data_IF_150683460371
#
_entry.id   IF_150683460371
#
_cell.length_a   1.000
_cell.length_b   1.000
_cell.length_c   1.000
_cell.angle_alpha   90.00
_cell.angle_beta   90.00
_cell.angle_gamma   90.00
#
_symmetry.space_group_name_H-M   'P 1'
#
loop_
_entity.id
_entity.type
_entity.pdbx_description
1 polymer ?
#
# COMPACT_ATOMS: atom_id res chain seq x y z
N UNK A 1 0.83 13.84 -5.57
CA UNK A 1 1.32 15.39 -5.37
C UNK A 1 1.58 15.39 -7.14
N UNK A 2 2.57 14.70 -6.95
CA UNK A 2 3.30 15.29 -8.98
C UNK A 2 2.55 14.30 -10.04
N UNK A 3 1.84 13.50 -9.78
CA UNK A 3 1.35 12.19 -10.81
C UNK A 3 2.39 10.95 -10.48
N UNK A 4 1.48 10.49 -11.99
CA UNK A 4 2.21 8.95 -11.62
C UNK A 4 3.54 9.06 -12.76
N UNK A 5 3.69 9.78 -13.61
CA UNK A 5 5.14 9.87 -14.37
C UNK A 5 5.90 10.51 -13.68
N UNK A 6 5.93 11.26 -12.92
CA UNK A 6 6.98 11.69 -11.43
C UNK A 6 7.58 10.30 -10.53
N UNK A 7 6.06 9.63 -9.84
CA UNK A 7 6.47 8.30 -9.89
C UNK A 7 7.53 7.33 -10.02
N UNK A 8 7.07 7.06 -11.50
CA UNK A 8 8.25 6.28 -12.23
C UNK A 8 8.93 6.72 -12.67
N UNK A 9 9.57 8.31 -13.20
CA UNK A 9 11.31 8.85 -12.90
C UNK A 9 11.90 8.52 -11.47
N UNK A 10 10.76 8.51 -10.28
CA UNK A 10 11.71 8.63 -9.00
C UNK A 10 12.16 6.66 -8.81
N UNK A 11 11.32 5.81 -8.63
CA UNK A 11 10.83 4.32 -8.40
C UNK A 11 11.91 4.08 -9.92
N UNK A 12 12.55 4.52 -10.44
CA UNK A 12 13.25 4.25 -11.90
C UNK A 12 14.62 5.06 -11.45
N UNK A 13 14.88 6.04 -10.60
CA UNK A 13 15.85 6.38 -10.49
C UNK A 13 16.56 7.71 -11.61
N UNK A 14 15.27 7.97 -12.65
CA UNK A 14 15.93 8.79 -13.34
C UNK A 14 15.57 10.31 -12.85
N UNK A 15 15.03 10.64 -11.20
CA UNK A 15 14.94 11.85 -10.66
C UNK A 15 15.60 11.20 -8.82
N UNK A 16 16.30 12.07 -8.19
CA UNK A 16 16.82 11.68 -6.98
C UNK A 16 15.84 11.63 -6.26
N UNK A 17 16.07 10.81 -4.53
CA UNK A 17 14.77 11.48 -3.87
C UNK A 17 14.94 12.36 -3.40
N UNK A 18 15.91 13.12 -3.30
CA UNK A 18 15.90 14.54 -2.98
C UNK A 18 15.43 15.57 -3.88
N UNK A 19 14.96 14.86 -4.71
CA UNK A 19 14.09 16.25 -5.57
C UNK A 19 13.21 17.03 -5.12
N UNK A 20 13.13 18.15 -5.94
CA UNK A 20 11.88 19.34 -5.06
C UNK A 20 10.43 18.70 -5.17
N UNK A 21 10.19 17.67 -6.10
CA UNK A 21 8.82 17.32 -6.43
C UNK A 21 8.76 15.72 -5.50
N UNK A 22 9.78 15.24 -5.03
CA UNK A 22 10.01 14.12 -3.80
C UNK A 22 9.62 15.17 -2.29
N UNK A 23 10.34 16.13 -2.18
CA UNK A 23 10.15 16.72 -1.21
C UNK A 23 8.77 17.14 -0.83
N UNK A 24 8.17 17.67 -1.91
CA UNK A 24 6.66 17.93 -2.03
C UNK A 24 5.73 17.21 -1.05
N UNK A 25 5.93 15.93 -1.58
CA UNK A 25 5.35 14.75 -1.37
C UNK A 25 5.58 14.82 0.58
N UNK A 26 6.84 14.42 0.38
CA UNK A 26 6.87 14.24 2.21
C UNK A 26 6.51 15.61 2.80
N UNK A 27 6.45 16.78 2.43
CA UNK A 27 5.57 17.50 3.04
C UNK A 27 4.28 17.77 3.20
N UNK A 28 4.16 17.23 2.34
CA UNK A 28 2.23 16.94 2.15
C UNK A 28 1.77 15.72 3.24
N UNK A 29 2.20 14.49 3.06
CA UNK A 29 2.42 13.55 3.96
C UNK A 29 2.92 13.78 5.44
N UNK A 30 3.39 15.22 5.88
CA UNK A 30 3.66 15.51 6.84
C UNK A 30 2.86 16.43 7.83
N UNK A 31 2.52 16.68 6.76
CA UNK A 31 0.83 17.47 7.08
C UNK A 31 -0.20 16.21 8.02
N UNK A 32 -0.64 15.73 7.45
CA UNK A 32 -1.04 14.20 7.67
C UNK A 32 -0.39 13.53 9.23
N UNK A 33 0.92 13.19 8.28
CA UNK A 33 1.35 12.40 9.78
C UNK A 33 2.09 12.42 11.02
N UNK A 34 2.04 14.26 11.06
CA UNK A 34 2.51 14.55 12.29
C UNK A 34 1.53 15.97 12.71
N UNK A 35 0.53 16.30 11.85
CA UNK A 35 -0.39 17.10 12.41
C UNK A 35 -1.15 16.72 13.70
N UNK A 36 -1.16 17.90 14.80
CA UNK A 36 -1.92 17.75 15.69
C UNK A 36 -3.19 17.41 15.64
N UNK A 37 -3.67 16.21 16.37
CA UNK A 37 -5.03 15.38 16.51
C UNK A 37 -4.92 14.78 15.32
N UNK A 38 -4.62 14.48 14.18
CA UNK A 38 -4.80 13.53 12.81
C UNK A 38 -4.66 12.34 12.98
N UNK A 39 -3.00 11.82 14.27
CA UNK A 39 -3.19 10.64 14.55
C UNK A 39 -3.41 10.50 15.83
N UNK A 40 -3.96 8.89 16.12
CA UNK A 40 -4.44 8.80 17.57
C UNK A 40 -3.38 8.52 18.42
N UNK A 41 -2.80 9.05 19.36
CA UNK A 41 -1.16 9.22 20.01
C UNK A 41 -0.46 10.02 19.50
N UNK A 42 -0.58 10.74 18.62
CA UNK A 42 0.48 11.67 17.56
C UNK A 42 0.93 10.63 16.75
N UNK A 43 2.16 11.55 16.26
CA UNK A 43 2.94 11.18 15.51
C UNK A 43 4.13 10.42 15.68
N UNK A 44 4.62 9.60 16.93
CA UNK A 44 5.68 8.80 17.31
C UNK A 44 4.60 7.75 18.09
N UNK A 45 3.49 7.38 17.76
CA UNK A 45 2.52 6.53 17.36
C UNK A 45 2.12 5.44 16.64
N UNK A 46 2.81 5.93 15.03
CA UNK A 46 2.71 5.66 14.22
C UNK A 46 4.20 4.59 14.30
N UNK A 47 5.40 4.62 14.50
CA UNK A 47 6.24 3.61 14.12
C UNK A 47 5.87 3.09 15.60
N UNK A 48 5.30 3.29 16.85
CA UNK A 48 5.49 2.20 17.59
C UNK A 48 3.71 1.17 18.03
N UNK A 49 3.10 1.59 16.99
CA UNK A 49 2.04 0.00 16.44
C UNK A 49 2.36 -0.14 15.79
N UNK A 50 1.85 -1.76 15.93
CA UNK A 50 1.97 -2.66 14.93
C UNK A 50 0.56 -2.37 13.59
N UNK A 51 0.54 -2.74 12.62
CA UNK A 51 -0.10 -2.40 11.55
C UNK A 51 -1.36 -2.92 11.94
N UNK A 52 -1.25 -4.28 12.15
CA UNK A 52 -2.15 -4.96 12.23
C UNK A 52 -3.00 -4.47 13.64
N UNK A 53 -2.61 -3.78 14.70
CA UNK A 53 -3.18 -3.00 15.62
C UNK A 53 -3.75 -1.34 15.37
N UNK A 54 -3.37 -1.45 14.27
CA UNK A 54 -3.40 0.16 14.02
C UNK A 54 -5.19 0.61 13.96
N UNK A 55 -5.90 0.13 13.63
CA UNK A 55 -7.41 0.08 13.25
C UNK A 55 -7.85 -0.44 14.46
N UNK A 56 -7.63 -1.22 15.94
CA UNK A 56 -8.26 -1.67 16.84
C UNK A 56 -9.05 -0.22 17.63
N UNK A 57 -8.19 0.73 17.80
CA UNK A 57 -8.72 1.98 18.61
C UNK A 57 -10.11 2.35 17.94
N UNK A 58 -10.51 2.49 16.46
CA UNK A 58 -12.02 2.27 15.98
C UNK A 58 -13.12 1.72 16.71
N UNK A 59 -12.36 0.66 17.09
CA UNK A 59 -13.73 -0.59 17.93
C UNK A 59 -13.82 -0.51 19.18
N UNK A 60 -13.31 0.78 19.96
CA UNK A 60 -13.46 0.84 21.06
C UNK A 60 -14.88 1.43 21.71
N UNK A 61 -15.34 1.80 22.69
CA UNK A 61 -16.46 2.34 22.83
C UNK A 61 -15.81 3.96 24.02
N UNK A 62 -16.06 4.96 23.64
CA UNK A 62 -15.89 5.56 22.50
C UNK A 62 -14.46 5.08 21.29
N UNK A 63 -15.41 5.48 20.26
CA UNK A 63 -14.34 5.15 19.18
C UNK A 63 -12.55 6.45 19.34
N UNK A 64 -11.90 5.86 19.17
CA UNK A 64 -10.41 6.68 19.29
C UNK A 64 -9.57 7.09 17.66
N UNK A 65 -10.16 6.52 16.68
CA UNK A 65 -10.00 7.06 15.53
C UNK A 65 -11.22 6.66 14.45
N UNK A 66 -10.87 6.72 13.40
CA UNK A 66 -11.89 6.95 12.69
C UNK A 66 -11.26 6.05 10.80
N UNK A 67 -10.70 6.79 10.46
CA UNK A 67 -9.77 6.37 9.53
C UNK A 67 -8.52 5.37 8.98
N UNK A 68 -8.05 4.49 8.32
CA UNK A 68 -6.83 4.15 8.19
C UNK A 68 -6.43 3.93 6.87
N UNK A 69 -5.23 4.13 6.09
CA UNK A 69 -5.08 3.77 4.74
C UNK A 69 -3.80 2.60 5.07
N UNK A 70 -4.49 1.32 4.34
CA UNK A 70 -3.56 0.31 4.42
C UNK A 70 -4.06 -0.54 3.47
N UNK A 71 -3.90 -1.66 2.82
CA UNK A 71 -4.02 -2.75 1.62
C UNK A 71 -5.16 -3.55 2.50
N UNK A 72 -6.04 -3.99 1.76
CA UNK A 72 -6.70 -4.98 1.82
C UNK A 72 -7.08 -5.88 2.76
N UNK A 73 -5.45 -6.68 2.83
CA UNK A 73 -5.58 -8.02 3.59
C UNK A 73 -5.79 -7.21 5.14
N UNK A 74 -5.91 -5.93 5.61
CA UNK A 74 -5.52 -5.52 7.12
C UNK A 74 -7.12 -5.75 7.42
N UNK A 75 -8.14 -6.08 6.45
CA UNK A 75 -9.46 -6.65 6.96
C UNK A 75 -9.17 -7.64 7.96
N UNK A 76 -8.28 -8.72 7.87
CA UNK A 76 -8.14 -10.14 8.12
C UNK A 76 -7.50 -9.73 10.06
N UNK A 77 -6.65 -8.72 10.03
CA UNK A 77 -6.29 -8.12 11.62
C UNK A 77 -7.63 -7.74 12.64
N UNK A 78 -8.89 -7.37 12.02
CA UNK A 78 -9.84 -6.35 12.87
C UNK A 78 -10.32 -7.36 13.78
N UNK A 79 -11.06 -6.47 14.68
CA UNK A 79 -11.56 -7.53 15.84
C UNK A 79 -12.63 -8.73 15.18
N UNK A 80 -12.77 -9.89 15.87
CA UNK A 80 -13.56 -11.09 14.89
C UNK A 80 -15.13 -11.01 15.11
N UNK A 81 -15.91 -10.05 15.72
CA UNK A 81 -16.89 -8.98 14.99
C UNK A 81 -17.13 -8.62 14.35
N UNK A 82 -16.15 -7.48 13.95
CA UNK A 82 -15.80 -6.76 12.70
C UNK A 82 -15.67 -7.47 11.46
N UNK A 83 -14.83 -8.42 11.49
CA UNK A 83 -14.51 -9.56 10.64
C UNK A 83 -15.90 -9.76 10.03
N UNK A 84 -16.93 -10.30 11.15
CA UNK A 84 -18.08 -11.28 10.93
C UNK A 84 -18.86 -10.72 10.06
N UNK A 85 -18.83 -9.23 10.13
CA UNK A 85 -20.00 -8.26 9.90
C UNK A 85 -19.48 -7.13 8.94
N UNK A 86 -18.12 -7.10 7.88
CA UNK A 86 -17.78 -6.32 7.52
C UNK A 86 -18.40 -5.27 7.08
N UNK A 87 -19.45 -5.29 5.77
CA UNK A 87 -20.50 -4.50 5.37
C UNK A 87 -21.22 -3.40 6.00
N UNK A 88 -21.25 -3.91 7.31
CA UNK A 88 -21.85 -2.79 8.01
C UNK A 88 -20.91 -2.03 9.35
N UNK A 89 -19.61 -2.57 9.26
CA UNK A 89 -19.13 -2.08 10.30
C UNK A 89 -17.68 -1.22 9.63
N UNK A 90 -17.75 -1.28 8.36
CA UNK A 90 -16.44 -0.72 8.24
C UNK A 90 -16.94 -0.12 6.30
N UNK A 91 -16.51 1.20 6.25
CA UNK A 91 -16.28 1.96 4.58
C UNK A 91 -14.64 1.40 4.41
N UNK A 92 -15.07 1.52 2.69
CA UNK A 92 -13.71 2.27 1.76
C UNK A 92 -14.12 2.98 0.81
N UNK A 93 -13.41 4.14 1.06
CA UNK A 93 -13.19 5.16 -0.30
C UNK A 93 -11.85 5.63 -0.88
N UNK A 94 -11.33 5.87 -1.96
CA UNK A 94 -10.30 5.97 -2.57
C UNK A 94 -9.66 7.30 -1.70
N UNK A 95 -8.49 7.30 -1.42
CA UNK A 95 -8.07 8.37 -1.12
C UNK A 95 -8.07 9.67 -1.44
N UNK A 96 -8.37 11.02 -0.78
CA UNK A 96 -8.76 11.86 -1.33
C UNK A 96 -7.80 12.64 -2.28
N UNK A 97 -8.13 13.18 -3.39
CA UNK A 97 -7.23 13.66 -4.06
C UNK A 97 -6.39 15.07 -3.26
N UNK A 98 -5.51 15.39 -3.75
CA UNK A 98 -4.63 16.84 -3.34
C UNK A 98 -5.34 17.79 -4.45
N UNK A 99 -6.05 18.93 -3.20
CA UNK A 99 -6.20 20.16 -4.15
C UNK A 99 -4.81 20.76 -4.89
N UNK A 100 -5.23 20.93 -6.64
CA UNK A 100 -4.37 21.49 -7.21
C UNK A 100 -3.08 20.30 -7.37
N UNK A 101 -3.38 18.63 -7.21
CA UNK A 101 -2.71 17.96 -7.06
C UNK A 101 -2.83 17.12 -8.52
N UNK A 102 -2.36 15.93 -8.96
CA UNK A 102 -3.00 15.17 -10.05
C UNK A 102 -4.28 15.07 -10.03
N UNK A 103 -5.05 15.30 -11.10
CA UNK A 103 -6.57 14.92 -11.27
C UNK A 103 -6.84 13.70 -11.23
N UNK A 104 -5.90 12.33 -11.73
CA UNK A 104 -7.08 11.32 -11.55
C UNK A 104 -6.61 10.42 -10.50
N UNK A 105 -7.20 9.02 -9.93
CA UNK A 105 -7.21 8.34 -9.10
C UNK A 105 -6.13 7.50 -8.83
N UNK A 106 -4.75 7.46 -8.81
CA UNK A 106 -4.23 6.03 -8.79
C UNK A 106 -4.43 5.63 -7.28
N UNK A 107 -4.17 4.32 -8.22
CA UNK A 107 -4.36 2.76 -6.93
C UNK A 107 -2.83 2.46 -6.98
N UNK A 108 -2.22 2.66 -4.95
CA UNK A 108 -0.91 2.32 -4.78
C UNK A 108 -1.83 0.69 -4.80
N UNK A 109 -1.08 -0.61 -4.75
CA UNK A 109 -0.86 -1.96 -3.88
C UNK A 109 0.31 -2.64 -3.98
N UNK A 110 0.23 -3.37 -3.81
CA UNK A 110 1.05 -4.51 -3.34
C UNK A 110 0.94 -5.84 -3.81
N UNK A 111 1.68 -6.78 -4.21
CA UNK A 111 1.24 -8.02 -4.62
C UNK A 111 2.94 -9.55 -5.00
N UNK A 112 2.41 -10.54 -4.73
CA UNK A 112 3.29 -11.73 -4.83
C UNK A 112 3.36 -12.27 -6.21
N UNK A 113 4.86 -12.65 -6.41
CA UNK A 113 5.03 -12.90 -8.06
C UNK A 113 5.60 -13.81 -7.66
N UNK A 114 5.12 -14.82 -9.47
CA UNK A 114 5.61 -16.42 -9.38
C UNK A 114 6.95 -15.93 -10.68
N UNK A 115 7.91 -16.69 -10.30
CA UNK A 115 8.68 -16.60 -11.28
C UNK A 115 9.51 -18.50 -11.81
N UNK A 116 9.29 -18.58 -12.98
CA UNK A 116 10.00 -19.87 -13.61
C UNK A 116 11.66 -19.31 -14.09
N UNK A 117 11.98 -20.75 -12.86
CA UNK A 117 13.97 -19.93 -13.12
C UNK A 117 14.33 -21.28 -14.36
N UNK A 118 13.39 -22.45 -14.17
CA UNK A 118 13.45 -23.44 -15.66
C UNK A 118 12.16 -23.42 -16.34
N UNK A 119 12.50 -22.78 -17.87
CA UNK A 119 11.76 -22.89 -18.54
C UNK A 119 11.14 -23.99 -19.70
N UNK A 120 11.66 -25.03 -19.27
CA UNK A 120 11.54 -26.36 -20.04
C UNK A 120 11.01 -27.93 -19.40
N UNK A 121 10.45 -27.12 -18.39
CA UNK A 121 10.09 -28.22 -17.37
C UNK A 121 8.61 -28.53 -17.77
N UNK A 122 8.12 -29.64 -18.03
CA UNK A 122 6.51 -29.45 -17.80
C UNK A 122 5.66 -29.54 -17.22
N UNK A 123 5.91 -30.30 -15.87
CA UNK A 123 4.98 -30.10 -14.87
C UNK A 123 5.33 -28.30 -14.31
N UNK A 124 6.60 -27.67 -14.02
CA UNK A 124 6.22 -26.35 -13.73
C UNK A 124 5.50 -25.69 -14.63
N UNK A 125 5.65 -25.56 -15.98
CA UNK A 125 4.85 -24.80 -16.61
C UNK A 125 3.15 -25.14 -16.53
N UNK A 126 2.92 -26.49 -16.27
CA UNK A 126 1.59 -26.59 -15.23
C UNK A 126 1.08 -25.73 -14.41
N UNK A 127 2.05 -26.06 -13.45
CA UNK A 127 1.90 -25.07 -12.06
C UNK A 127 2.00 -23.59 -12.26
N UNK A 128 2.39 -23.14 -13.43
CA UNK A 128 2.33 -21.73 -13.56
C UNK A 128 1.02 -21.08 -14.49
N UNK A 129 0.66 -21.97 -15.27
CA UNK A 129 -0.20 -21.86 -16.53
C UNK A 129 -1.61 -21.99 -15.04
N UNK A 130 -1.64 -22.50 -14.24
CA UNK A 130 -2.40 -22.51 -12.74
C UNK A 130 -2.25 -21.23 -12.31
N UNK A 131 -1.30 -21.00 -11.31
CA UNK A 131 -0.91 -20.03 -10.92
C UNK A 131 -1.78 -18.30 -11.67
N UNK A 132 -1.22 -18.61 -13.30
CA UNK A 132 -1.57 -17.49 -14.01
C UNK A 132 -3.36 -17.39 -14.65
N UNK A 133 -4.09 -18.29 -14.20
CA UNK A 133 -5.68 -18.70 -14.38
C UNK A 133 -6.33 -17.66 -13.64
N UNK A 134 -7.75 -17.82 -14.09
CA UNK A 134 -8.87 -17.13 -13.22
C UNK A 134 -9.30 -18.00 -12.34
N UNK A 135 -9.05 -19.22 -12.09
CA UNK A 135 -8.97 -20.14 -10.91
C UNK A 135 -8.14 -20.14 -9.76
N UNK A 136 -6.93 -19.05 -10.06
CA UNK A 136 -5.84 -19.20 -9.01
C UNK A 136 -6.56 -18.39 -7.78
N UNK A 137 -6.75 -18.40 -6.51
CA UNK A 137 -6.66 -17.90 -5.68
C UNK A 137 -8.41 -18.29 -5.06
N UNK A 138 -9.19 -19.29 -5.61
CA UNK A 138 -10.55 -19.25 -5.40
C UNK A 138 -10.94 -19.28 -4.44
N UNK A 139 -10.53 -20.32 -3.47
CA UNK A 139 -10.69 -20.42 -1.74
C UNK A 139 -9.94 -19.84 -1.19
N UNK A 140 -9.48 -18.81 -1.49
CA UNK A 140 -8.26 -17.61 -0.53
C UNK A 140 -9.12 -16.80 -0.42
N UNK A 141 -9.89 -16.17 -1.76
CA UNK A 141 -10.81 -15.47 -1.96
C UNK A 141 -11.98 -15.60 -1.12
N UNK A 142 -12.49 -16.64 -0.81
CA UNK A 142 -13.68 -16.87 0.05
C UNK A 142 -13.70 -16.48 1.22
N UNK A 143 -12.10 -16.33 1.33
CA UNK A 143 -11.94 -16.46 3.37
C UNK A 143 -11.59 -14.67 3.22
N UNK A 144 -11.28 -14.42 2.19
CA UNK A 144 -10.94 -12.79 2.25
C UNK A 144 -9.85 -12.07 2.49
N UNK A 145 -9.30 -11.16 2.46
CA UNK A 145 -8.29 -10.24 2.55
C UNK A 145 -7.37 -10.23 1.29
N UNK A 146 -7.63 -10.68 0.18
CA UNK A 146 -7.09 -11.12 -0.88
C UNK A 146 -8.04 -10.61 -2.13
N UNK A 147 -6.91 -10.32 -3.28
CA UNK A 147 -7.53 -9.79 -4.43
C UNK A 147 -7.07 -10.35 -5.32
N UNK A 148 -7.45 -11.16 -6.62
CA UNK A 148 -7.21 -11.91 -7.64
C UNK A 148 -6.75 -10.24 -8.62
N UNK A 149 -5.51 -11.10 -9.48
CA UNK A 149 -5.02 -10.02 -10.50
C UNK A 149 -5.78 -10.07 -11.81
N UNK A 150 -6.38 -11.23 -12.00
CA UNK A 150 -7.38 -11.51 -12.90
C UNK A 150 -8.35 -11.44 -13.98
N UNK A 151 -8.01 -10.81 -14.89
CA UNK A 151 -9.37 -10.03 -15.16
C UNK A 151 -11.07 -10.59 -15.07
N UNK A 152 -10.73 -12.21 -15.54
CA UNK A 152 -11.82 -12.94 -15.31
C UNK A 152 -12.11 -13.48 -14.26
N UNK A 153 -11.33 -13.29 -13.15
CA UNK A 153 -11.50 -14.35 -11.84
C UNK A 153 -13.21 -13.65 -11.58
N UNK A 154 -14.09 -14.67 -10.93
CA UNK A 154 -15.53 -14.76 -10.77
C UNK A 154 -14.99 -14.18 -9.33
N UNK A 155 -15.67 -13.03 -9.36
CA UNK A 155 -16.03 -11.83 -8.03
C UNK A 155 -16.97 -12.61 -7.53
N UNK A 156 -17.96 -13.29 -7.74
CA UNK A 156 -18.83 -14.43 -6.29
C UNK A 156 -18.31 -14.87 -6.10
N UNK A 157 -17.13 -14.74 -5.96
CA UNK A 157 -16.17 -16.08 -4.68
C UNK A 157 -15.34 -15.01 -3.59
N UNK A 158 -16.11 -13.54 -3.68
CA UNK A 158 -15.52 -12.84 -2.81
C UNK A 158 -16.45 -12.49 -1.73
N UNK A 159 -16.55 -12.70 -0.08
CA UNK A 159 -17.76 -13.22 0.60
C UNK A 159 -18.49 -12.21 1.01
N UNK A 160 -17.75 -10.85 0.82
CA UNK A 160 -18.54 -9.20 1.02
C UNK A 160 -18.54 -8.57 0.24
N UNK A 161 -19.71 -7.54 0.48
CA UNK A 161 -19.90 -6.00 -0.57
C UNK A 161 -18.51 -5.58 -0.22
N UNK A 162 -18.21 -5.61 0.76
CA UNK A 162 -16.79 -4.96 1.22
C UNK A 162 -15.37 -4.93 0.04
N UNK A 163 -15.35 -6.16 0.17
CA UNK A 163 -14.06 -7.17 -0.66
C UNK A 163 -14.17 -6.50 -2.16
N UNK A 164 -15.95 -6.92 -2.47
CA UNK A 164 -15.99 -6.56 -4.14
C UNK A 164 -15.65 -4.92 -4.25
N UNK A 165 -15.86 -4.14 -3.76
CA UNK A 165 -15.71 -2.78 -3.85
C UNK A 165 -14.39 -2.72 -4.21
N UNK A 166 -13.64 -3.22 -3.22
CA UNK A 166 -12.01 -3.31 -2.77
C UNK A 166 -11.53 -3.84 -4.43
N UNK A 167 -12.12 -4.58 -4.82
CA UNK A 167 -11.68 -5.31 -6.06
C UNK A 167 -12.16 -4.45 -7.29
N UNK A 168 -13.09 -3.94 -6.99
CA UNK A 168 -13.81 -3.08 -8.17
C UNK A 168 -12.94 -1.37 -8.36
N UNK A 169 -12.68 -1.21 -7.08
CA UNK A 169 -11.68 0.22 -7.06
C UNK A 169 -10.56 -0.19 -8.05
N UNK A 170 -9.68 -1.50 -7.98
CA UNK A 170 -8.24 -1.48 -8.18
C UNK A 170 -9.07 -2.42 -9.46
N UNK A 171 -9.36 -2.59 -10.11
CA UNK A 171 -9.70 -2.92 -11.36
C UNK A 171 -10.32 -2.27 -12.16
N UNK A 172 -11.19 -0.77 -11.61
CA UNK A 172 -10.80 0.50 -12.54
C UNK A 172 -10.26 1.56 -12.51
N UNK A 173 -8.78 1.15 -11.75
CA UNK A 173 -8.17 2.37 -11.51
C UNK A 173 -7.30 2.74 -12.65
N UNK A 174 -7.43 4.01 -13.18
CA UNK A 174 -6.99 4.37 -14.50
C UNK A 174 -5.55 4.21 -14.50
N UNK A 175 -4.70 4.68 -13.03
CA UNK A 175 -3.60 4.16 -12.82
C UNK A 175 -3.28 3.24 -11.92
N UNK A 176 -2.76 2.44 -11.82
CA UNK A 176 -1.60 1.33 -10.58
C UNK A 176 -0.46 1.42 -10.77
N UNK A 177 -0.19 1.72 -9.43
CA UNK A 177 1.48 1.47 -9.18
C UNK A 177 1.89 0.56 -8.05
N UNK A 178 3.08 -0.41 -8.02
CA UNK A 178 3.03 -1.11 -6.79
C UNK A 178 3.95 0.25 -5.70
N UNK A 179 3.92 -0.75 -4.04
CA UNK A 179 5.15 0.54 -3.58
C UNK A 179 6.06 0.49 -4.13
N UNK A 180 6.80 1.42 -3.91
CA UNK A 180 7.72 1.81 -4.38
C UNK A 180 8.92 1.01 -3.92
N UNK A 181 8.85 0.80 -2.31
CA UNK A 181 10.19 0.07 -1.90
C UNK A 181 9.99 -1.05 -2.18
N UNK A 182 8.73 -1.76 -2.76
CA UNK A 182 8.86 -2.90 -3.09
C UNK A 182 9.71 -3.49 -4.71
N UNK A 183 9.89 -1.82 -5.30
CA UNK A 183 10.85 -1.70 -6.68
C UNK A 183 11.75 -1.46 -6.88
N UNK A 184 12.15 -0.79 -5.24
CA UNK A 184 13.90 0.08 -5.08
C UNK A 184 15.09 -1.41 -5.37
N UNK A 185 16.23 -1.51 -5.18
CA UNK A 185 17.37 -2.02 -5.16
C UNK A 185 17.13 -2.70 -2.84
N UNK A 186 16.98 -3.45 -3.03
CA UNK A 186 16.92 -3.73 -1.45
C UNK A 186 17.41 -3.22 -0.26
N UNK A 187 18.78 -2.45 -0.53
CA UNK A 187 19.51 -1.78 0.43
C UNK A 187 18.97 -0.53 0.48
N UNK A 188 17.85 -0.17 -0.58
CA UNK A 188 17.31 1.36 -0.47
C UNK A 188 16.05 1.31 -0.07
N UNK A 189 15.18 0.25 -0.91
CA UNK A 189 13.71 -0.32 -0.31
C UNK A 189 13.35 -0.55 1.18
N UNK A 190 13.57 -1.66 1.19
CA UNK A 190 13.80 -2.71 2.23
C UNK A 190 15.13 -1.87 3.33
N UNK A 191 16.08 -1.08 3.11
CA UNK A 191 17.01 -0.49 3.82
C UNK A 191 17.04 0.73 4.28
N UNK A 192 17.40 1.82 3.58
CA UNK A 192 17.93 3.00 3.93
C UNK A 192 16.38 3.68 4.26
N UNK A 193 15.25 3.41 3.12
CA UNK A 193 14.14 3.96 3.02
C UNK A 193 13.36 4.28 4.50
N UNK A 194 13.03 2.66 4.50
CA UNK A 194 12.84 2.00 5.79
C UNK A 194 13.23 2.91 6.45
N UNK A 195 14.50 2.92 7.33
CA UNK A 195 15.39 3.42 8.27
C UNK A 195 15.14 4.63 8.78
N UNK A 196 15.35 5.75 7.54
CA UNK A 196 15.31 7.38 6.99
C UNK A 196 13.70 7.24 7.65
N UNK A 197 12.50 6.69 7.34
CA UNK A 197 11.13 6.99 7.41
C UNK A 197 11.01 7.06 8.48
N UNK A 198 11.40 6.35 9.67
CA UNK A 198 11.63 6.10 10.62
C UNK A 198 12.26 7.16 11.97
N UNK A 199 13.34 8.07 11.19
CA UNK A 199 14.04 8.63 11.69
C UNK A 199 13.05 9.97 11.85
N UNK A 200 12.44 10.21 10.11
CA UNK A 200 11.38 11.38 9.90
C UNK A 200 10.78 11.44 10.71
N UNK A 201 10.11 10.12 10.89
CA UNK A 201 8.61 10.47 11.99
C UNK A 201 9.20 10.93 13.09
N UNK A 202 10.44 10.83 13.73
CA UNK A 202 11.18 11.31 15.18
C UNK A 202 12.16 12.56 14.72
N UNK A 203 11.60 13.08 14.08
CA UNK A 203 11.84 14.50 14.01
C UNK A 203 12.69 15.08 12.78
N UNK A 204 13.68 14.19 12.05
CA UNK A 204 14.60 14.40 11.01
C UNK A 204 13.90 15.38 10.13
N UNK A 205 14.40 16.69 9.04
CA UNK A 205 13.98 17.08 8.38
C UNK A 205 13.46 15.86 6.97
N UNK A 206 12.78 16.66 6.05
CA UNK A 206 13.00 16.18 5.00
C UNK A 206 14.16 16.09 3.84
N UNK A 207 14.45 17.64 4.00
CA UNK A 207 15.74 17.05 3.32
C UNK A 207 16.81 16.37 3.29
N UNK A 208 17.04 16.20 4.90
CA UNK A 208 18.05 15.19 5.53
C UNK A 208 17.86 14.09 5.05
N UNK A 209 16.35 13.69 5.37
CA UNK A 209 15.93 12.19 5.47
C UNK A 209 15.92 11.79 3.56
N UNK A 210 15.72 12.47 2.67
CA UNK A 210 15.99 12.18 1.60
C UNK A 210 16.87 12.24 0.87
N UNK A 211 17.83 13.10 1.56
CA UNK A 211 19.56 12.95 1.03
C UNK A 211 19.84 12.12 1.49
N UNK A 212 19.64 11.29 2.91
CA UNK A 212 20.42 10.18 3.35
C UNK A 212 19.61 8.98 2.89
N UNK A 213 18.43 8.70 1.95
CA UNK A 213 17.96 7.62 1.38
C UNK A 213 18.98 7.61 0.13
N UNK A 214 19.01 8.86 -1.02
CA UNK A 214 19.54 9.20 -2.05
C UNK A 214 20.99 8.69 -1.86
N UNK A 215 22.01 9.04 -1.25
CA UNK A 215 23.54 8.64 -1.35
C UNK A 215 23.53 6.96 -0.38
N UNK A 216 22.52 6.25 -0.82
CA UNK A 216 22.32 5.27 -0.62
C UNK A 216 22.09 4.13 -1.59
N UNK A 217 22.09 4.80 -2.93
CA UNK A 217 21.52 4.56 -4.35
C UNK A 217 22.90 3.31 -4.61
N UNK A 218 22.61 2.55 -5.39
CA UNK A 218 23.94 1.92 -5.60
C UNK A 218 24.11 2.31 -6.83
N UNK A 219 25.80 2.84 -7.10
CA UNK A 219 26.71 3.05 -8.09
C UNK A 219 26.11 2.33 -9.03
N UNK A 220 25.33 2.49 -10.29
CA UNK A 220 25.95 1.93 -11.30
C UNK A 220 27.39 1.65 -11.75
#
# INVERSE_FOLDING_TARGET
VSGPDVYDQWVSHKIPFNDPQILKAFAEFGKLAKGDGNVFGGAANIINTKFGDAMTPAFQDPPKCYLMRQGNFATGFLPKDVQADLDNKVGIFVFPPLDGGYGGQPILGGGDLAAQFNGNDPDTIEVMKFLTSDKFGGPWAKVGGWLSPHKTFDATNYPNELTKQMAEIVSSADVFRFDASDLMPKEVGSGTFWTEMVKWMNGASDEETATAIENSWPKS
#
